data_IF_951792096821
#
_entry.id   IF_951792096821
#
_cell.length_a   1.000
_cell.length_b   1.000
_cell.length_c   1.000
_cell.angle_alpha   90.00
_cell.angle_beta   90.00
_cell.angle_gamma   90.00
#
_symmetry.space_group_name_H-M   'P 1'
#
loop_
_entity.id
_entity.type
_entity.pdbx_description
1 polymer ?
#
# COMPACT_ATOMS: atom_id res chain seq x y z
N UNK A 1 -13.47 -17.94 -25.74
CA UNK A 1 -14.21 -16.63 -25.36
C UNK A 1 -14.59 -17.04 -23.68
N UNK A 2 -14.22 -17.77 -23.11
CA UNK A 2 -13.89 -17.61 -21.42
C UNK A 2 -12.94 -17.42 -21.25
N UNK A 3 -11.95 -17.38 -22.03
CA UNK A 3 -10.47 -16.60 -21.90
C UNK A 3 -10.54 -15.00 -22.05
N UNK A 4 -11.42 -14.29 -22.49
CA UNK A 4 -11.63 -13.26 -23.04
C UNK A 4 -11.98 -12.39 -21.55
N UNK A 5 -13.05 -12.95 -21.82
CA UNK A 5 -13.93 -13.00 -20.51
C UNK A 5 -12.98 -12.35 -18.92
N UNK A 6 -12.34 -13.54 -18.62
CA UNK A 6 -11.50 -14.09 -17.56
C UNK A 6 -10.16 -12.82 -17.81
N UNK A 7 -9.60 -12.21 -18.88
CA UNK A 7 -9.00 -11.42 -18.95
C UNK A 7 -9.13 -9.89 -18.92
N UNK A 8 -10.50 -9.97 -19.36
CA UNK A 8 -11.24 -8.53 -19.04
C UNK A 8 -11.01 -8.17 -17.44
N UNK A 9 -11.74 -9.20 -16.88
CA UNK A 9 -12.09 -9.32 -15.59
C UNK A 9 -10.46 -8.85 -14.67
N UNK A 10 -9.45 -9.61 -14.85
CA UNK A 10 -8.45 -9.05 -14.33
C UNK A 10 -7.59 -7.51 -14.72
N UNK A 11 -7.80 -7.49 -16.00
CA UNK A 11 -7.56 -6.06 -16.02
C UNK A 11 -8.52 -5.08 -15.06
N UNK A 12 -9.99 -4.97 -15.30
CA UNK A 12 -10.80 -4.18 -14.82
C UNK A 12 -10.29 -4.18 -12.87
N UNK A 13 -10.01 -5.06 -12.14
CA UNK A 13 -9.37 -5.01 -11.39
C UNK A 13 -8.22 -4.98 -10.94
N UNK A 14 -7.32 -4.90 -11.99
CA UNK A 14 -6.01 -3.92 -11.87
C UNK A 14 -6.12 -2.69 -12.21
N UNK A 15 -7.24 -2.20 -12.91
CA UNK A 15 -6.95 -0.31 -13.17
C UNK A 15 -7.74 0.22 -12.04
N UNK A 16 -8.43 -0.54 -11.83
CA UNK A 16 -9.63 0.05 -10.20
C UNK A 16 -8.39 0.29 -9.36
N UNK A 17 -7.86 0.14 -9.00
CA UNK A 17 -7.01 0.49 -7.48
C UNK A 17 -6.01 1.70 -8.73
N UNK A 18 -5.72 2.13 -9.97
CA UNK A 18 -5.09 3.23 -10.19
C UNK A 18 -6.04 4.22 -10.64
N UNK A 19 -7.16 3.56 -10.91
CA UNK A 19 -8.67 5.44 -10.99
C UNK A 19 -8.51 5.52 -9.78
N UNK A 20 -8.69 4.68 -8.65
CA UNK A 20 -8.97 5.41 -7.19
C UNK A 20 -7.41 6.18 -6.90
N UNK A 21 -6.65 5.74 -6.86
CA UNK A 21 -5.51 6.53 -6.58
C UNK A 21 -5.46 7.94 -7.43
N UNK A 22 -6.02 8.36 -8.36
CA UNK A 22 -6.34 9.56 -9.29
C UNK A 22 -7.15 10.12 -8.69
N UNK A 23 -8.03 9.50 -8.43
CA UNK A 23 -9.78 10.06 -7.73
C UNK A 23 -9.42 10.40 -6.43
N UNK A 24 -8.84 9.90 -5.37
CA UNK A 24 -8.39 9.94 -4.15
C UNK A 24 -7.74 11.41 -3.93
N UNK A 25 -7.65 11.54 -2.29
CA UNK A 25 -7.27 12.63 -1.39
C UNK A 25 -5.86 12.43 -1.54
N UNK A 26 -5.42 13.70 -1.35
CA UNK A 26 -3.98 13.26 -1.29
C UNK A 26 -3.25 13.78 0.29
N UNK A 27 -1.99 13.26 0.75
CA UNK A 27 -1.42 13.88 2.03
C UNK A 27 -0.75 14.69 1.50
N UNK A 28 -0.50 16.02 2.41
CA UNK A 28 -0.07 17.28 2.80
C UNK A 28 1.47 17.46 1.68
N UNK A 29 2.02 16.04 1.84
CA UNK A 29 3.23 16.11 0.51
C UNK A 29 3.00 16.03 -0.81
N UNK A 30 1.69 15.92 -1.18
CA UNK A 30 1.03 16.26 -2.57
C UNK A 30 0.71 14.34 -2.97
N UNK A 31 1.36 12.88 -2.54
CA UNK A 31 1.32 12.01 -2.69
C UNK A 31 -0.34 11.28 -1.94
N UNK A 32 -0.93 10.78 -3.33
CA UNK A 32 -1.57 9.77 -3.19
C UNK A 32 -1.85 8.57 -2.01
N UNK A 33 -3.26 9.20 -1.52
CA UNK A 33 -3.82 8.10 0.15
C UNK A 33 -3.96 6.82 -0.37
N UNK A 34 -4.46 6.63 -1.41
CA UNK A 34 -5.13 5.39 -1.88
C UNK A 34 -3.86 4.17 -2.44
N UNK A 35 -2.86 4.99 -2.87
CA UNK A 35 -1.74 4.56 -3.29
C UNK A 35 -0.69 3.74 -2.51
N UNK A 36 -0.83 4.96 -1.64
CA UNK A 36 0.09 4.46 -0.43
C UNK A 36 -0.56 3.37 0.31
N UNK A 37 -2.11 3.34 0.53
CA UNK A 37 -2.58 2.13 1.18
C UNK A 37 -2.67 1.33 0.62
N UNK A 38 -2.99 0.63 -0.87
CA UNK A 38 -2.28 -0.25 -1.95
C UNK A 38 -1.44 -0.36 -1.48
N UNK A 39 -0.17 0.18 -1.41
CA UNK A 39 1.17 -0.57 -1.48
C UNK A 39 1.62 -0.90 -0.40
N UNK A 40 1.03 -0.62 1.24
CA UNK A 40 1.09 -1.54 2.26
C UNK A 40 0.00 -2.52 2.42
N UNK A 41 -1.26 -2.75 1.55
CA UNK A 41 -1.87 -3.86 1.25
C UNK A 41 -0.56 -5.03 0.80
N UNK A 42 -0.29 -4.35 0.10
CA UNK A 42 0.74 -5.64 -1.33
C UNK A 42 2.18 -5.96 0.01
N UNK A 43 2.51 -4.88 1.26
CA UNK A 43 3.67 -5.18 1.75
C UNK A 43 3.61 -4.47 3.35
N UNK A 44 3.73 -4.30 3.95
CA UNK A 44 3.60 -3.58 5.15
C UNK A 44 4.67 -2.55 4.72
N UNK A 45 4.78 -1.23 5.45
CA UNK A 45 5.51 -0.25 5.70
C UNK A 45 6.00 0.26 3.68
N UNK A 46 5.55 -0.01 2.91
CA UNK A 46 6.13 0.10 1.67
C UNK A 46 5.24 1.33 0.85
N UNK A 47 3.61 1.39 1.48
CA UNK A 47 2.71 2.67 1.70
C UNK A 47 3.56 3.96 2.16
N UNK A 48 3.69 3.57 3.71
CA UNK A 48 4.97 4.90 4.54
C UNK A 48 6.21 5.43 3.83
N UNK A 49 6.76 4.54 2.63
CA UNK A 49 8.08 4.34 2.08
C UNK A 49 7.63 5.24 0.97
N UNK A 50 6.53 5.14 0.42
CA UNK A 50 5.84 5.76 -0.69
C UNK A 50 5.70 7.07 -0.15
N UNK A 51 5.17 7.62 0.76
CA UNK A 51 4.54 8.88 1.42
C UNK A 51 5.86 9.53 1.90
N UNK A 52 6.75 9.14 2.23
CA UNK A 52 7.82 9.66 2.37
C UNK A 52 9.17 10.03 1.38
N UNK A 53 8.77 9.60 -0.21
CA UNK A 53 9.32 10.28 -0.97
C UNK A 53 9.75 9.05 -1.61
N UNK A 54 9.91 7.75 -1.25
CA UNK A 54 10.91 6.50 -1.95
C UNK A 54 12.30 6.73 -1.69
N UNK A 55 13.46 6.88 -2.32
CA UNK A 55 14.57 6.97 -2.23
C UNK A 55 14.77 5.69 -1.92
N UNK A 56 15.98 6.31 -0.45
CA UNK A 56 17.03 5.20 0.18
C UNK A 56 15.97 4.68 0.98
N UNK A 57 15.94 2.99 0.88
CA UNK A 57 15.02 2.19 2.25
C UNK A 57 15.46 2.98 3.35
N UNK A 58 16.06 4.01 4.22
CA UNK A 58 16.48 4.43 4.98
C UNK A 58 14.83 5.55 5.63
N UNK A 59 14.26 5.99 4.42
CA UNK A 59 12.96 6.35 4.56
C UNK A 59 11.48 5.27 4.69
N UNK A 60 12.17 3.80 4.53
CA UNK A 60 10.67 3.12 4.66
C UNK A 60 10.92 2.47 6.47
N UNK A 61 9.73 2.21 6.95
CA UNK A 61 9.45 2.16 8.27
C UNK A 61 10.31 0.42 8.04
N UNK A 62 10.98 0.62 8.72
CA UNK A 62 12.08 -0.22 9.36
C UNK A 62 10.97 -1.20 9.89
N UNK A 63 10.83 -1.67 10.97
CA UNK A 63 10.25 -2.92 11.71
C UNK A 63 9.24 -3.01 11.05
N UNK A 64 8.19 -1.87 10.61
CA UNK A 64 6.98 -2.77 9.72
C UNK A 64 7.35 -3.64 8.89
N UNK A 65 8.26 -2.90 7.88
CA UNK A 65 8.95 -3.83 6.38
C UNK A 65 9.39 -4.68 7.12
N UNK A 66 10.55 -5.08 7.90
CA UNK A 66 10.91 -6.29 8.08
C UNK A 66 10.29 -7.33 8.67
N UNK A 67 9.18 -6.95 9.63
CA UNK A 67 8.03 -7.88 10.40
C UNK A 67 7.25 -8.62 9.37
N UNK A 68 6.61 -7.12 8.22
CA UNK A 68 5.78 -7.98 7.47
C UNK A 68 6.39 -8.96 6.37
N UNK A 69 7.35 -9.81 6.83
CA UNK A 69 7.74 -10.81 6.40
C UNK A 69 7.12 -12.11 7.15
N UNK A 70 6.71 -11.54 8.85
CA UNK A 70 5.84 -13.07 9.74
C UNK A 70 4.11 -13.13 8.85
N UNK A 71 4.20 -14.54 8.68
CA UNK A 71 3.01 -14.85 8.31
C UNK A 71 1.99 -14.73 9.55
N UNK A 72 0.81 -14.25 8.65
CA UNK A 72 -0.23 -14.04 10.05
C UNK A 72 -0.43 -12.67 10.84
N UNK A 73 1.45 -12.23 11.26
CA UNK A 73 1.34 -11.20 11.92
C UNK A 73 1.65 -9.91 11.10
N UNK A 74 2.62 -10.14 9.85
CA UNK A 74 2.94 -9.27 8.95
C UNK A 74 2.22 -9.44 7.51
N UNK A 75 2.25 -9.90 6.67
CA UNK A 75 1.55 -10.72 5.55
C UNK A 75 1.50 -11.44 5.43
N UNK A 76 0.16 -12.30 5.05
CA UNK A 76 -0.60 -11.82 4.89
C UNK A 76 -1.70 -11.53 6.46
N UNK A 77 -1.64 -10.04 7.22
CA UNK A 77 -2.04 -10.52 8.43
C UNK A 77 -2.46 -8.82 9.25
N UNK A 78 -1.79 -8.76 10.14
CA UNK A 78 -2.02 -7.87 10.96
C UNK A 78 -1.15 -6.26 10.98
N UNK A 79 -0.12 -6.34 10.69
CA UNK A 79 0.85 -5.31 10.01
C UNK A 79 0.44 -4.73 8.87
N UNK A 80 -0.14 -5.46 7.43
CA UNK A 80 -0.59 -5.63 6.26
C UNK A 80 -2.00 -4.43 6.89
N UNK A 81 -2.62 -4.79 7.92
CA UNK A 81 -4.02 -4.34 7.71
C UNK A 81 -3.50 -2.34 8.56
N UNK A 82 -2.66 -2.70 9.73
CA UNK A 82 -1.81 -1.67 10.36
C UNK A 82 -1.19 -0.25 9.26
N UNK A 83 -0.36 -1.05 8.39
CA UNK A 83 0.22 -0.19 7.43
C UNK A 83 -0.68 0.22 6.13
N UNK A 84 -1.52 -0.53 6.18
CA UNK A 84 -2.83 0.38 5.05
C UNK A 84 -3.35 1.27 5.82
N UNK A 85 -3.84 1.04 6.57
CA UNK A 85 -4.93 2.25 7.61
C UNK A 85 -3.54 3.39 7.89
N UNK A 86 -2.79 3.47 8.75
CA UNK A 86 -1.63 4.40 8.50
C UNK A 86 -1.07 5.26 7.55
N UNK A 87 -1.02 4.41 6.42
CA UNK A 87 -1.32 5.04 5.06
C UNK A 87 -1.81 5.62 4.25
N UNK A 88 -2.99 5.64 4.47
CA UNK A 88 -4.60 6.22 4.53
C UNK A 88 -4.87 7.52 5.14
N UNK A 89 -4.44 7.45 6.24
CA UNK A 89 -4.04 8.50 6.99
C UNK A 89 -2.90 9.72 7.14
N UNK A 90 -2.16 9.27 6.19
CA UNK A 90 -0.97 10.05 6.19
C UNK A 90 -0.14 9.70 7.24
N UNK A 91 -0.20 8.84 7.74
CA UNK A 91 0.99 8.45 9.16
C UNK A 91 2.27 7.85 8.37
N UNK A 92 3.75 7.77 8.64
CA UNK A 92 4.35 7.34 8.19
C UNK A 92 5.61 6.66 8.78
N UNK A 93 5.14 6.53 10.60
CA UNK A 93 5.61 5.65 11.62
C UNK A 93 5.79 4.41 11.40
N UNK A 94 6.63 3.95 12.39
CA UNK A 94 7.04 2.62 12.14
C UNK A 94 6.71 1.87 14.20
N UNK A 95 5.51 2.21 13.73
CA UNK A 95 4.83 1.82 15.06
C UNK A 95 3.95 0.34 14.17
N UNK A 96 4.32 -0.64 15.52
CA UNK A 96 3.48 -2.00 15.31
C UNK A 96 2.27 -2.11 16.28
#
# INVERSE_FOLDING_TARGET
>A
MRWIVSLLTVGALLAAPLAGWAADGRCPNGRSKNAAMWLSIAHPGVGEWFLNGWGSFDNAPQRKFWLGFIPFYGWPGYLQAKSAVDAKNCRTNDDI
#
